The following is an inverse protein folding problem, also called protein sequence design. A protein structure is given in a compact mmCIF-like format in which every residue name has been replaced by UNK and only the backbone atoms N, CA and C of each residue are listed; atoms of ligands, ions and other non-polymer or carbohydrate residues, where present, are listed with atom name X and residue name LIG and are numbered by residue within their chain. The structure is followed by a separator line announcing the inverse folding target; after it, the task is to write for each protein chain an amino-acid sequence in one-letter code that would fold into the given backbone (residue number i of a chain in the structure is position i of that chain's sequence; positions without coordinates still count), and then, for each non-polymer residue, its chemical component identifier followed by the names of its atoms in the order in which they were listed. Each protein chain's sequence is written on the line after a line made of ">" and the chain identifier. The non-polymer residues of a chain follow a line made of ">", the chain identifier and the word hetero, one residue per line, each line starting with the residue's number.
data_IF_285916085120
#
_entry.id   IF_285916085120
#
_cell.length_a   1.000
_cell.length_b   1.000
_cell.length_c   1.000
_cell.angle_alpha   90.00
_cell.angle_beta   90.00
_cell.angle_gamma   90.00
#
_symmetry.space_group_name_H-M   'P 1'
#
loop_
_entity.id
_entity.type
_entity.pdbx_description
1 polymer ?
#
# COMPACT_ATOMS: atom_id res chain seq x y z
N UNK A 1 -15.21 23.57 -26.10
CA UNK A 1 -14.96 22.50 -25.02
C UNK A 1 -14.50 21.27 -25.39
N UNK A 2 -12.96 21.66 -25.17
CA UNK A 2 -11.37 20.81 -25.62
C UNK A 2 -11.35 19.48 -24.43
N UNK A 3 -12.18 18.38 -25.42
CA UNK A 3 -12.23 17.02 -24.81
C UNK A 3 -10.40 16.18 -24.73
N UNK A 4 -9.91 16.70 -23.63
CA UNK A 4 -8.69 16.12 -23.53
C UNK A 4 -8.78 14.38 -23.74
N UNK A 5 -8.20 13.66 -24.85
CA UNK A 5 -8.42 12.26 -24.74
C UNK A 5 -7.47 11.96 -24.00
N UNK A 6 -8.19 11.58 -22.34
CA UNK A 6 -7.17 10.67 -21.94
C UNK A 6 -7.14 9.33 -22.22
N UNK A 7 -5.61 9.40 -22.93
CA UNK A 7 -5.34 8.20 -23.94
C UNK A 7 -5.07 7.13 -22.50
N UNK A 8 -6.05 5.87 -22.07
CA UNK A 8 -5.96 5.17 -21.91
C UNK A 8 -4.57 4.38 -21.14
N UNK A 9 -3.88 4.85 -19.84
CA UNK A 9 -3.06 3.62 -19.26
C UNK A 9 -3.57 2.65 -18.78
N UNK A 10 -2.81 1.02 -19.37
CA UNK A 10 -2.80 0.28 -19.34
C UNK A 10 -1.75 -0.17 -17.86
N UNK A 11 -2.80 -0.43 -16.72
CA UNK A 11 -1.53 -0.98 -15.44
C UNK A 11 -1.00 -2.07 -15.25
N UNK A 12 -2.10 -3.08 -15.57
CA UNK A 12 -1.57 -4.07 -15.22
C UNK A 12 -1.11 -5.13 -16.52
N UNK A 13 -1.36 -4.70 -17.72
CA UNK A 13 -0.24 -5.63 -19.17
C UNK A 13 0.66 -4.99 -19.29
N UNK A 14 0.92 -3.61 -19.12
CA UNK A 14 2.28 -3.07 -19.85
C UNK A 14 3.92 -3.32 -18.79
N UNK A 15 4.67 -3.15 -19.88
CA UNK A 15 5.96 -3.41 -19.35
C UNK A 15 6.71 -2.29 -18.89
N UNK A 16 6.30 -0.83 -19.28
CA UNK A 16 6.94 0.10 -19.17
C UNK A 16 5.96 0.89 -18.46
N UNK A 17 5.48 0.44 -17.35
CA UNK A 17 4.57 1.29 -16.34
C UNK A 17 5.46 1.89 -15.30
N UNK A 18 4.69 2.83 -14.93
CA UNK A 18 5.28 4.23 -14.02
C UNK A 18 5.36 3.05 -12.35
N UNK A 19 6.90 3.56 -11.67
CA UNK A 19 7.30 2.92 -10.70
C UNK A 19 6.52 2.70 -9.60
N UNK A 20 5.62 3.39 -9.47
CA UNK A 20 4.67 3.75 -8.54
C UNK A 20 3.20 3.12 -8.77
N UNK A 21 3.01 3.01 -10.02
CA UNK A 21 2.37 2.15 -10.39
C UNK A 21 2.31 0.38 -10.55
N UNK A 22 3.69 0.39 -9.99
CA UNK A 22 4.28 -0.80 -10.70
C UNK A 22 4.20 -1.55 -9.04
N UNK A 23 4.58 -1.10 -7.94
CA UNK A 23 4.34 -1.12 -6.36
C UNK A 23 3.34 -1.17 -6.07
N UNK A 24 2.65 -0.77 -6.57
CA UNK A 24 0.64 -0.58 -6.29
C UNK A 24 -0.20 -1.10 -7.27
N UNK A 25 0.62 -2.45 -8.24
CA UNK A 25 -0.08 -3.29 -9.03
C UNK A 25 -0.60 -4.16 -8.65
N UNK A 26 -0.79 -4.86 -7.49
CA UNK A 26 -1.37 -5.84 -6.53
C UNK A 26 -2.47 -5.22 -5.64
N UNK A 27 -2.60 -3.72 -5.05
CA UNK A 27 -3.78 -3.42 -4.85
C UNK A 27 -4.56 -3.02 -5.66
N UNK A 28 -4.09 -2.31 -6.96
CA UNK A 28 -4.75 -2.06 -8.12
C UNK A 28 -5.89 -3.11 -8.62
N UNK A 29 -5.04 -4.57 -8.96
CA UNK A 29 -5.37 -5.91 -9.23
C UNK A 29 -6.59 -6.23 -8.32
N UNK A 30 -6.53 -6.27 -6.95
CA UNK A 30 -7.62 -6.33 -6.07
C UNK A 30 -8.77 -5.51 -6.21
N UNK A 31 -8.46 -4.15 -6.75
CA UNK A 31 -9.48 -3.02 -6.27
C UNK A 31 -10.53 -3.50 -7.46
N UNK A 32 -10.10 -3.85 -9.07
CA UNK A 32 -10.64 -4.28 -9.51
C UNK A 32 -11.32 -5.19 -9.92
N UNK A 33 -11.04 -6.61 -9.70
CA UNK A 33 -11.65 -7.69 -8.98
C UNK A 33 -12.53 -7.44 -8.34
N UNK A 34 -12.68 -6.93 -7.21
CA UNK A 34 -13.49 -6.78 -6.05
C UNK A 34 -14.65 -5.34 -6.89
N UNK A 35 -14.34 -5.12 -7.29
CA UNK A 35 -15.27 -3.12 -7.96
C UNK A 35 -16.14 -4.49 -8.95
N UNK A 36 -15.55 -5.29 -9.56
CA UNK A 36 -16.62 -6.39 -10.56
C UNK A 36 -17.88 -6.57 -9.91
N UNK A 37 -17.53 -7.46 -8.86
CA UNK A 37 -18.13 -8.21 -7.68
C UNK A 37 -18.90 -7.21 -7.24
N UNK A 38 -19.31 -6.05 -7.33
CA UNK A 38 -19.83 -4.81 -6.76
C UNK A 38 -20.85 -4.20 -7.16
N UNK A 39 -22.22 -4.48 -6.21
CA UNK A 39 -23.63 -4.08 -7.11
C UNK A 39 -24.41 -2.97 -6.11
N UNK A 40 -23.37 -2.03 -5.25
CA UNK A 40 -23.73 -0.85 -4.74
C UNK A 40 -22.80 0.26 -4.70
N UNK A 41 -23.62 1.32 -4.74
CA UNK A 41 -22.53 2.67 -4.16
C UNK A 41 -21.62 2.58 -3.47
N UNK A 42 -22.41 2.52 -2.16
CA UNK A 42 -21.38 2.17 -0.62
C UNK A 42 -20.33 0.94 -0.80
N UNK A 43 -20.80 -0.17 -1.50
CA UNK A 43 -19.68 -1.12 -1.72
C UNK A 43 -18.96 -0.81 -2.74
N UNK A 44 -18.80 -0.25 -3.68
CA UNK A 44 -17.73 0.56 -4.61
C UNK A 44 -16.68 1.58 -3.50
N UNK A 45 -17.33 2.36 -2.65
CA UNK A 45 -16.83 3.01 -1.93
C UNK A 45 -16.02 2.57 -0.99
N UNK A 46 -15.95 1.35 -0.56
CA UNK A 46 -15.92 0.68 0.57
C UNK A 46 -14.25 0.11 -0.12
N UNK A 47 -14.49 -0.37 -1.31
CA UNK A 47 -13.24 -1.10 -2.19
C UNK A 47 -12.43 0.05 -2.68
N UNK A 48 -12.91 1.11 -2.90
CA UNK A 48 -11.82 2.35 -3.49
C UNK A 48 -11.53 2.80 -2.08
N UNK A 49 -11.85 2.87 -0.70
CA UNK A 49 -10.90 3.26 0.91
C UNK A 49 -10.13 2.06 0.90
N UNK A 50 -9.84 1.00 0.89
CA UNK A 50 -9.09 0.09 0.27
C UNK A 50 -8.49 0.05 -0.47
N UNK A 51 -8.19 0.47 -1.59
CA UNK A 51 -7.31 1.36 -2.57
C UNK A 51 -6.67 2.63 -2.08
N UNK A 52 -7.15 3.82 -1.24
CA UNK A 52 -6.98 4.97 -0.88
C UNK A 52 -5.90 4.02 0.34
N UNK A 53 -5.94 3.39 1.53
CA UNK A 53 -5.37 2.67 2.79
C UNK A 53 -3.67 1.96 1.53
N UNK A 54 -4.22 1.32 0.71
CA UNK A 54 -3.06 1.01 0.43
C UNK A 54 -2.17 2.21 -0.51
N UNK A 55 -2.43 3.05 -1.14
CA UNK A 55 -1.14 4.51 -1.52
C UNK A 55 -1.12 4.96 -0.45
N UNK A 56 -2.13 5.17 0.46
CA UNK A 56 -1.38 6.04 2.18
C UNK A 56 -0.23 5.07 2.43
N UNK A 57 -0.26 3.75 2.54
CA UNK A 57 0.85 2.75 3.27
C UNK A 57 1.89 2.79 2.08
N UNK A 58 1.71 2.74 0.86
CA UNK A 58 2.45 3.32 0.05
C UNK A 58 3.64 4.60 0.45
N UNK A 59 2.77 5.86 0.54
CA UNK A 59 2.81 7.09 0.88
C UNK A 59 3.90 7.11 2.12
N UNK A 60 3.56 6.78 2.98
CA UNK A 60 4.05 6.13 4.54
C UNK A 60 5.19 5.78 4.25
N UNK A 61 5.62 4.41 3.26
CA UNK A 61 6.90 3.81 2.83
C UNK A 61 8.02 4.66 2.45
N UNK A 62 7.16 5.72 1.72
CA UNK A 62 8.27 6.72 0.81
C UNK A 62 8.72 7.76 1.96
N UNK A 63 7.68 7.93 2.78
CA UNK A 63 8.65 8.93 3.63
C UNK A 63 9.66 8.28 4.55
N UNK A 64 9.41 6.86 4.87
CA UNK A 64 10.49 6.09 6.00
C UNK A 64 11.98 6.29 4.94
N UNK A 65 11.66 5.89 3.34
CA UNK A 65 12.92 5.53 2.84
C UNK A 65 12.71 6.60 2.03
N UNK A 66 13.23 7.62 1.79
CA UNK A 66 13.05 8.50 0.41
C UNK A 66 14.61 8.45 -0.39
N UNK A 67 15.43 7.79 -0.47
CA UNK A 67 16.23 6.99 -1.53
C UNK A 67 15.43 5.94 -2.24
N UNK A 68 14.49 5.85 -1.90
CA UNK A 68 13.97 4.68 -3.19
C UNK A 68 12.95 5.51 -3.52
N UNK A 69 11.90 6.63 -3.61
CA UNK A 69 11.14 7.23 -3.97
C UNK A 69 11.33 8.31 -4.28
N UNK A 70 10.45 9.08 -5.44
CA UNK A 70 10.93 10.49 -6.17
C UNK A 70 11.22 11.39 -5.36
N UNK A 71 11.76 12.62 -5.09
CA UNK A 71 12.73 13.43 -4.66
C UNK A 71 11.49 14.30 -4.40
N UNK A 72 10.40 14.40 -5.15
CA UNK A 72 9.63 15.17 -5.02
C UNK A 72 7.53 14.26 -5.35
N UNK A 73 8.07 13.12 -4.08
CA UNK A 73 6.56 12.51 -3.79
C UNK A 73 5.61 13.48 -3.76
N UNK A 74 4.30 12.93 -4.51
CA UNK A 74 3.23 13.54 -4.26
C UNK A 74 2.23 12.41 -4.10
N UNK A 75 1.47 12.51 -3.29
CA UNK A 75 0.24 11.01 -2.57
C UNK A 75 -0.28 11.49 -3.51
N UNK A 76 -0.92 12.41 -3.46
CA UNK A 76 -2.51 12.64 -4.48
C UNK A 76 -2.05 12.81 -6.08
N UNK A 77 -0.68 12.88 -6.35
CA UNK A 77 -1.12 12.77 -7.60
C UNK A 77 -0.46 11.08 -8.03
N UNK A 78 -0.04 10.37 -7.51
CA UNK A 78 0.07 9.00 -6.93
C UNK A 78 -1.45 8.56 -7.14
N UNK A 79 -2.39 8.63 -6.45
CA UNK A 79 -3.65 8.49 -6.31
C UNK A 79 -4.47 8.75 -7.62
N UNK A 80 -3.92 10.14 -8.84
CA UNK A 80 -4.42 10.44 -9.75
C UNK A 80 -3.79 9.55 -10.74
N UNK A 81 -2.45 8.81 -10.16
CA UNK A 81 -2.18 8.44 -11.34
C UNK A 81 -2.79 6.92 -11.72
N UNK A 82 -3.26 6.22 -10.25
CA UNK A 82 -3.92 4.85 -10.17
C UNK A 82 -5.45 4.98 -10.69
N UNK A 83 -5.96 6.23 -10.86
CA UNK A 83 -7.56 6.30 -10.85
C UNK A 83 -7.19 6.35 -12.10
N UNK A 84 -5.93 6.66 -13.39
CA UNK A 84 -5.96 7.08 -14.63
C UNK A 84 -5.73 5.39 -14.93
N UNK A 85 -5.54 4.47 -14.11
CA UNK A 85 -5.08 3.02 -15.37
C UNK A 85 -6.48 2.81 -16.03
N UNK A 86 -6.51 2.51 -16.71
CA UNK A 86 -7.74 1.93 -17.85
C UNK A 86 -8.61 0.51 -16.86
N UNK A 87 -7.84 0.01 -16.65
CA UNK A 87 -8.31 -0.82 -15.49
C UNK A 87 -9.29 -0.64 -14.51
N UNK A 88 -8.83 0.51 -13.79
CA UNK A 88 -9.39 1.05 -12.39
C UNK A 88 -10.53 2.03 -13.07
N UNK A 89 -10.75 2.80 -14.57
CA UNK A 89 -11.13 3.64 -14.64
C UNK A 89 -12.90 2.73 -15.21
N UNK A 90 -12.31 1.30 -15.82
CA UNK A 90 -13.53 0.36 -16.20
C UNK A 90 -14.27 -0.30 -14.84
N UNK A 91 -13.70 -0.04 -14.27
CA UNK A 91 -13.78 -0.74 -12.67
C UNK A 91 -15.01 0.27 -11.89
N UNK A 92 -14.29 1.42 -11.98
CA UNK A 92 -15.02 2.62 -11.23
C UNK A 92 -16.30 3.27 -12.38
N UNK A 93 -15.94 2.69 -13.88
CA UNK A 93 -17.79 2.95 -14.65
C UNK A 93 -19.21 3.43 -14.22
N UNK A 94 -19.11 2.40 -13.75
CA UNK A 94 -20.95 2.02 -13.09
C UNK A 94 -20.80 3.57 -12.15
N UNK A 95 -20.11 4.30 -11.28
CA UNK A 95 -20.27 5.14 -10.37
C UNK A 95 -20.30 6.59 -11.56
N UNK A 96 -20.37 6.28 -12.34
CA UNK A 96 -20.00 7.77 -13.42
C UNK A 96 -21.63 8.39 -13.16
N UNK A 97 -23.03 7.29 -13.08
CA UNK A 97 -23.77 8.15 -13.27
C UNK A 97 -24.54 8.01 -11.83
N UNK A 98 -23.68 8.32 -10.55
CA UNK A 98 -24.13 8.36 -8.90
C UNK A 98 -23.31 9.14 -8.83
N UNK A 99 -22.86 10.17 -9.27
CA UNK A 99 -21.63 11.12 -8.72
C UNK A 99 -22.37 11.63 -7.33
N UNK A 100 -23.59 12.13 -7.35
CA UNK A 100 -24.24 13.07 -6.27
C UNK A 100 -24.46 11.74 -5.05
N UNK A 101 -24.60 11.00 -5.07
CA UNK A 101 -24.87 9.58 -4.39
C UNK A 101 -23.44 9.77 -3.40
N UNK A 102 -22.41 9.77 -4.56
CA UNK A 102 -21.13 9.56 -4.19
C UNK A 102 -20.65 10.24 -3.21
N UNK A 103 -20.73 11.70 -3.44
CA UNK A 103 -20.28 12.83 -2.06
C UNK A 103 -21.40 13.07 -1.06
N UNK A 104 -22.84 12.52 -1.09
CA UNK A 104 -23.33 12.47 0.26
C UNK A 104 -22.83 11.13 0.61
N UNK A 105 -22.94 10.52 0.12
CA UNK A 105 -22.35 9.15 0.86
C UNK A 105 -21.10 9.43 1.77
N UNK A 106 -19.90 10.03 0.93
CA UNK A 106 -18.70 10.37 1.54
C UNK A 106 -18.52 11.00 2.67
N UNK A 107 -19.95 12.29 2.39
CA UNK A 107 -20.00 13.25 3.72
C UNK A 107 -20.47 12.76 4.67
N UNK A 108 -21.64 12.08 4.32
CA UNK A 108 -22.44 11.70 5.40
C UNK A 108 -22.12 10.22 6.43
N UNK A 109 -21.53 9.55 5.58
CA UNK A 109 -20.85 8.38 6.49
C UNK A 109 -19.55 8.15 7.04
N UNK A 110 -19.91 7.52 8.50
CA UNK A 110 -18.10 7.47 8.68
C UNK A 110 -16.97 6.53 8.47
N UNK A 111 -17.76 5.38 7.48
CA UNK A 111 -17.18 4.62 6.82
C UNK A 111 -16.38 4.94 5.35
N UNK A 112 -16.78 5.99 5.18
CA UNK A 112 -15.84 6.47 4.31
C UNK A 112 -15.21 8.27 4.57
N UNK A 113 -14.59 7.96 5.55
CA UNK A 113 -14.11 9.00 6.22
C UNK A 113 -12.73 9.25 5.61
N UNK A 114 -12.13 8.01 5.33
CA UNK A 114 -10.93 8.02 4.23
C UNK A 114 -10.84 8.60 3.11
N UNK A 115 -12.07 8.47 2.14
CA UNK A 115 -12.35 9.12 0.84
C UNK A 115 -12.28 10.51 0.65
N UNK A 116 -12.55 11.47 2.17
CA UNK A 116 -12.85 12.67 1.85
C UNK A 116 -11.49 14.05 1.02
N UNK A 117 -10.58 13.42 1.43
CA UNK A 117 -9.19 13.66 1.51
C UNK A 117 -8.75 13.71 -0.38
N UNK A 118 -9.60 12.76 -0.78
CA UNK A 118 -9.45 12.71 -2.06
C UNK A 118 -11.10 12.47 -3.09
N UNK A 119 -11.89 13.11 -2.42
CA UNK A 119 -13.36 12.86 -2.72
C UNK A 119 -13.11 14.31 -4.27
N UNK A 120 -12.35 15.40 -4.09
CA UNK A 120 -12.63 16.04 -5.58
C UNK A 120 -11.60 15.16 -6.56
N UNK A 121 -10.60 14.41 -6.25
CA UNK A 121 -9.97 13.81 -7.30
C UNK A 121 -10.67 12.36 -7.79
N UNK A 122 -11.72 11.93 -7.14
CA UNK A 122 -12.61 10.96 -7.55
C UNK A 122 -13.64 11.41 -8.40
N UNK A 123 -14.53 12.80 -7.86
CA UNK A 123 -15.28 13.30 -8.72
C UNK A 123 -14.46 14.04 -9.81
N UNK A 124 -13.53 14.17 -9.89
CA UNK A 124 -12.65 14.88 -10.86
C UNK A 124 -13.02 13.77 -12.40
N UNK A 125 -12.32 12.39 -11.89
CA UNK A 125 -12.13 11.50 -12.75
C UNK A 125 -13.65 10.83 -12.70
N UNK A 126 -14.61 10.56 -12.13
CA UNK A 126 -16.29 9.83 -12.26
C UNK A 126 -16.65 11.16 -13.07
N UNK A 127 -16.52 12.37 -13.31
CA UNK A 127 -17.20 13.24 -14.09
C UNK A 127 -16.64 13.71 -15.56
N UNK A 128 -14.97 12.42 -16.21
CA UNK A 128 -14.82 12.41 -16.86
C UNK A 128 -15.55 11.17 -18.22
N UNK A 129 -15.96 10.10 -17.30
CA UNK A 129 -16.46 8.76 -17.81
C UNK A 129 -18.00 9.57 -18.37
N UNK A 130 -18.11 8.43 -19.63
CA UNK A 130 -19.24 8.22 -20.23
C UNK A 130 -20.07 7.71 -18.93
N UNK A 131 -21.45 8.08 -19.28
CA UNK A 131 -22.49 7.77 -17.58
C UNK A 131 -22.75 5.79 -18.27
N UNK A 132 -22.66 5.90 -17.27
CA UNK A 132 -23.27 3.98 -17.07
C UNK A 132 -24.45 4.02 -16.96
N UNK A 133 -25.14 2.92 -18.04
CA UNK A 133 -26.62 2.07 -18.26
C UNK A 133 -26.65 1.37 -16.69
N UNK A 134 -25.49 1.06 -15.84
CA UNK A 134 -25.93 0.28 -15.16
C UNK A 134 -26.54 0.52 -13.64
N UNK A 135 -27.70 0.52 -13.70
CA UNK A 135 -28.17 0.82 -11.79
C UNK A 135 -27.80 0.03 -11.01
N UNK A 136 -27.60 0.77 -10.13
CA UNK A 136 -26.18 0.70 -8.60
C UNK A 136 -27.39 1.11 -7.40
N UNK A 137 -27.12 -0.36 -6.52
CA UNK A 137 -27.78 0.34 -5.83
C UNK A 137 -27.26 1.05 -4.48
N UNK A 138 -27.84 2.42 -4.06
CA UNK A 138 -27.04 3.25 -2.91
C UNK A 138 -26.29 2.76 -1.77
N UNK A 139 -26.96 1.77 -1.28
CA UNK A 139 -26.45 1.36 0.10
C UNK A 139 -26.22 -0.64 -0.28
N UNK A 140 -25.30 -1.20 0.52
CA UNK A 140 -25.16 -2.60 -0.06
C UNK A 140 -26.41 -2.80 1.47
N UNK A 141 -26.68 -4.02 1.13
CA UNK A 141 -28.33 -4.73 1.93
C UNK A 141 -27.16 -5.26 3.25
N UNK A 142 -27.40 -5.56 4.79
CA UNK A 142 -27.15 -5.80 5.50
C UNK A 142 -26.74 -6.90 5.56
N UNK A 143 -25.54 -8.03 5.96
CA UNK A 143 -24.97 -9.53 5.38
C UNK A 143 -25.66 -10.35 5.69
N UNK A 144 -26.80 -10.31 6.57
CA UNK A 144 -27.79 -11.00 7.31
C UNK A 144 -28.67 -11.64 6.18
N UNK A 145 -29.02 -10.46 4.84
CA UNK A 145 -29.60 -10.59 3.70
C UNK A 145 -29.16 -11.15 2.45
N UNK A 146 -27.55 -11.04 2.34
CA UNK A 146 -27.10 -11.23 1.37
C UNK A 146 -27.02 -12.95 1.59
N UNK A 147 -26.94 -13.61 2.55
CA UNK A 147 -26.65 -14.69 3.23
C UNK A 147 -28.20 -15.75 2.31
N UNK A 148 -29.03 -14.96 1.89
CA UNK A 148 -30.68 -15.61 2.04
C UNK A 148 -30.59 -15.55 0.06
N UNK A 149 -29.99 -14.67 -0.52
CA UNK A 149 -30.14 -14.91 -1.97
C UNK A 149 -29.86 -15.92 -2.49
N UNK A 150 -30.59 -17.14 -2.89
CA UNK A 150 -29.50 -18.47 -4.02
C UNK A 150 -29.09 -17.87 -4.92
N UNK A 151 -29.22 -16.65 -5.75
CA UNK A 151 -28.17 -16.21 -6.83
C UNK A 151 -26.94 -15.76 -6.46
N UNK A 152 -26.84 -15.05 -5.04
CA UNK A 152 -25.65 -14.51 -4.87
C UNK A 152 -25.06 -15.70 -3.80
N UNK A 153 -25.12 -17.30 -4.37
CA UNK A 153 -23.41 -18.25 -4.21
C UNK A 153 -22.45 -17.26 -4.71
N UNK A 154 -21.64 -16.25 -4.45
CA UNK A 154 -20.07 -16.62 -5.74
C UNK A 154 -20.12 -18.21 -5.29
N UNK A 155 -18.84 -19.01 -5.93
CA UNK A 155 -18.29 -20.11 -5.80
C UNK A 155 -16.88 -19.70 -5.11
N UNK A 156 -17.69 -19.04 -3.34
CA UNK A 156 -16.86 -18.76 -2.33
C UNK A 156 -16.80 -20.14 -1.99
N UNK A 157 -16.25 -20.82 -2.40
CA UNK A 157 -15.16 -22.21 -2.13
C UNK A 157 -14.22 -22.23 -2.31
N UNK A 158 -13.24 -20.83 -3.26
CA UNK A 158 -11.94 -20.83 -3.38
C UNK A 158 -11.03 -19.75 -2.85
N UNK A 159 -12.11 -18.52 -2.53
CA UNK A 159 -11.51 -16.94 -2.28
C UNK A 159 -11.66 -16.17 -0.72
N UNK A 160 -12.70 -17.07 -0.43
CA UNK A 160 -12.98 -17.03 1.02
C UNK A 160 -12.17 -17.68 1.91
N UNK A 161 -10.70 -17.82 2.03
CA UNK A 161 -10.30 -18.61 2.59
C UNK A 161 -10.45 -17.73 3.85
N UNK A 162 -11.47 -17.40 5.31
CA UNK A 162 -10.61 -16.48 6.48
C UNK A 162 -9.36 -17.62 6.49
N UNK A 163 -8.54 -16.07 6.64
CA UNK A 163 -7.01 -17.14 7.26
C UNK A 163 -7.71 -16.68 8.92
N UNK A 164 -7.71 -17.92 9.16
CA UNK A 164 -8.09 -18.04 10.71
C UNK A 164 -6.54 -18.46 10.78
N UNK A 165 -5.94 -17.87 11.67
CA UNK A 165 -4.61 -18.50 12.05
C UNK A 165 -4.81 -19.70 12.72
N UNK A 166 -4.79 -20.68 12.65
CA UNK A 166 -4.67 -21.66 13.37
C UNK A 166 -4.65 -21.78 15.14
N UNK A 167 -5.69 -21.77 15.76
CA UNK A 167 -5.72 -21.70 16.73
C UNK A 167 -4.80 -22.45 17.81
N UNK A 168 -3.68 -21.73 18.08
CA UNK A 168 -2.58 -22.62 19.26
C UNK A 168 -3.87 -21.89 20.38
N UNK A 169 -4.29 -22.46 20.88
CA UNK A 169 -4.96 -22.26 22.09
C UNK A 169 -3.56 -22.38 23.13
N UNK A 170 -3.05 -21.33 23.41
CA UNK A 170 -2.46 -21.41 25.01
C UNK A 170 -2.20 -19.63 25.14
N UNK A 171 -3.61 -19.52 26.57
CA UNK A 171 -3.54 -18.25 27.39
C UNK A 171 -1.96 -17.92 27.73
N UNK A 172 -1.27 -16.67 26.85
CA UNK A 172 -0.72 -15.74 27.23
C UNK A 172 -0.95 -14.54 26.66
N UNK A 173 -1.20 -13.75 27.64
CA UNK A 173 -0.92 -11.89 27.39
C UNK A 173 0.11 -11.67 27.11
N UNK A 174 1.01 -11.34 25.62
CA UNK A 174 2.07 -10.89 25.78
C UNK A 174 2.41 -9.67 25.02
N UNK A 175 2.53 -8.64 25.74
CA UNK A 175 2.78 -7.01 25.01
C UNK A 175 3.85 -7.33 24.11
N UNK A 176 3.61 -6.61 23.21
CA UNK A 176 4.16 -6.14 21.73
C UNK A 176 5.26 -5.49 22.04
N UNK A 177 6.71 -7.21 21.64
CA UNK A 177 8.19 -6.83 22.80
C UNK A 177 8.43 -6.05 21.41
N UNK A 178 9.19 -4.36 21.77
CA UNK A 178 10.09 -4.10 20.71
C UNK A 178 11.56 -5.03 20.56
N UNK A 179 11.25 -6.24 20.63
CA UNK A 179 13.01 -7.30 20.39
C UNK A 179 13.31 -7.58 19.25
N UNK A 180 12.92 -7.47 18.55
CA UNK A 180 13.60 -7.68 16.85
C UNK A 180 14.42 -6.67 16.22
N UNK A 181 14.80 -5.31 17.23
CA UNK A 181 15.44 -4.22 16.33
C UNK A 181 16.76 -4.37 17.39
N UNK A 182 16.24 -4.59 18.61
CA UNK A 182 17.62 -4.38 19.75
C UNK A 182 18.71 -5.45 19.45
N UNK A 183 17.68 -7.01 19.17
CA UNK A 183 18.93 -8.01 18.61
C UNK A 183 19.78 -7.97 17.47
N UNK A 184 19.07 -7.07 16.65
CA UNK A 184 19.82 -6.80 15.64
C UNK A 184 21.21 -6.07 15.88
N UNK A 185 21.02 -4.94 16.84
CA UNK A 185 21.81 -3.77 17.03
C UNK A 185 23.07 -4.42 17.91
N UNK A 186 22.61 -5.43 19.16
CA UNK A 186 23.78 -6.17 19.93
C UNK A 186 24.21 -6.99 18.91
N UNK A 187 24.27 -7.36 17.84
CA UNK A 187 24.87 -8.25 16.87
C UNK A 187 25.86 -7.35 16.14
N UNK A 188 25.63 -6.38 15.75
CA UNK A 188 26.45 -5.63 15.13
C UNK A 188 27.61 -4.89 15.93
N UNK A 189 26.99 -4.66 16.92
CA UNK A 189 28.17 -3.97 18.35
C UNK A 189 28.93 -4.84 18.38
N UNK A 190 28.25 -6.43 18.61
CA UNK A 190 29.28 -7.36 19.12
C UNK A 190 30.15 -7.83 18.29
N UNK A 191 30.03 -7.72 16.82
CA UNK A 191 31.31 -7.92 15.35
C UNK A 191 31.83 -6.59 15.87
N UNK A 192 31.67 -5.59 15.96
CA UNK A 192 32.91 -4.27 16.04
C UNK A 192 33.61 -4.69 17.47
N UNK A 193 33.20 -5.07 18.30
CA UNK A 193 34.10 -5.42 19.28
C UNK A 193 35.58 -6.25 19.11
N UNK A 194 34.77 -7.37 18.59
CA UNK A 194 35.53 -8.45 18.07
C UNK A 194 36.40 -8.13 17.22
N UNK A 195 36.35 -7.47 16.18
CA UNK A 195 37.25 -6.76 15.21
C UNK A 195 38.29 -5.90 15.27
N UNK A 196 37.84 -5.27 16.54
CA UNK A 196 38.67 -4.41 16.92
C UNK A 196 39.65 -5.11 18.21
N UNK A 197 39.25 -6.57 18.84
CA UNK A 197 40.22 -7.15 19.51
C UNK A 197 41.11 -7.71 18.79
N UNK A 198 40.94 -8.79 17.40
CA UNK A 198 41.74 -8.94 16.15
C UNK A 198 42.54 -8.39 15.95
N UNK A 199 42.10 -6.54 15.71
CA UNK A 199 43.18 -5.50 14.80
C UNK A 199 44.21 -5.56 16.14
N UNK A 200 44.20 -5.33 17.30
CA UNK A 200 44.57 -5.17 18.26
C UNK A 200 45.70 -6.10 18.92
N UNK A 201 45.07 -7.55 18.72
CA UNK A 201 45.66 -8.74 18.91
C UNK A 201 46.90 -8.75 17.99
N UNK A 202 46.35 -8.49 16.12
CA UNK A 202 47.24 -8.61 14.98
C UNK A 202 48.37 -7.75 15.34
N UNK A 203 47.86 -6.16 15.60
CA UNK A 203 49.15 -5.72 16.39
C UNK A 203 50.25 -5.32 16.87
N UNK A 204 49.61 -6.11 18.13
CA UNK A 204 50.54 -6.39 19.41
C UNK A 204 51.71 -7.92 19.04
N UNK A 205 50.78 -8.86 18.15
CA UNK A 205 51.80 -9.75 17.44
C UNK A 205 52.72 -9.34 16.28
N UNK A 206 52.23 -8.17 15.80
CA UNK A 206 53.48 -7.94 14.86
C UNK A 206 54.62 -6.85 15.14
N UNK A 207 54.15 -6.04 16.66
CA UNK A 207 55.08 -5.30 17.18
C UNK A 207 55.77 -6.33 17.69
N UNK A 208 55.80 -7.60 18.49
CA UNK A 208 55.88 -8.93 19.35
C UNK A 208 57.16 -9.29 18.88
N UNK A 209 56.82 -9.42 17.56
CA UNK A 209 57.43 -10.33 16.28
C UNK A 209 58.76 -9.39 15.54
N UNK A 210 58.50 -8.13 16.20
CA UNK A 210 59.58 -7.34 15.08
C UNK A 210 59.46 -6.87 13.53
N UNK A 211 58.06 -6.99 13.15
CA UNK A 211 57.82 -7.07 12.26
C UNK A 211 57.32 -5.86 11.62
N UNK A 212 57.37 -4.68 12.56
CA UNK A 212 56.98 -3.17 12.52
C UNK A 212 57.49 -3.43 13.64
N UNK A 213 58.63 -1.57 13.03
CA UNK A 213 58.94 -1.07 14.10
C UNK A 213 57.60 0.05 14.93
N UNK A 214 57.62 0.22 16.28
CA UNK A 214 56.83 1.02 16.83
C UNK A 214 56.85 2.34 16.32
N UNK A 215 55.71 3.28 16.18
CA UNK A 215 55.79 4.27 15.82
C UNK A 215 56.80 5.46 16.66
N UNK A 216 57.93 5.28 16.22
CA UNK A 216 58.90 6.49 17.91
C UNK A 216 58.39 7.87 17.49
N UNK A 217 57.63 8.82 18.57
CA UNK A 217 57.35 9.75 18.00
C UNK A 217 58.02 10.81 17.19
N UNK A 218 57.78 11.04 16.36
CA UNK A 218 58.42 12.47 15.96
C UNK A 218 58.52 13.80 16.47
N UNK A 219 59.13 13.94 17.23
CA UNK A 219 59.01 15.62 17.74
C UNK A 219 58.51 16.64 16.61
N UNK A 220 57.23 17.09 16.54
CA UNK A 220 56.84 18.24 16.02
C UNK A 220 57.76 19.77 16.09
N UNK A 221 57.62 20.39 15.64
CA UNK A 221 58.55 21.47 15.44
C UNK A 221 57.96 22.34 16.28
#
# INVERSE_FOLDING_TARGET
>A
MVYYLVVPMYCLNDSLVDNDIALLRQAIRRFVIEAELTHSVDGYLINLGGLVFEVEDYGAFCKEYRAVCPPNFDLRNVFRKVLSCAEVINALSPLAGHVDDVKELVYSSPRHKSLRPYLDIIIEVLNRMPLSEKELEVMRPPISELERDPRTKPELGTYLSPYIPAETTDHSVVTRSKKGVIGRVLGYVSLTILLIGISYFSYALLVKYELIEPLRWIPLP
#
